data_IF_744010972825
#
_entry.id   IF_744010972825
#
_cell.length_a   1.000
_cell.length_b   1.000
_cell.length_c   1.000
_cell.angle_alpha   90.00
_cell.angle_beta   90.00
_cell.angle_gamma   90.00
#
_symmetry.space_group_name_H-M   'P 1'
#
loop_
_entity.id
_entity.type
_entity.pdbx_description
1 polymer ?
#
# COMPACT_ATOMS: atom_id res chain seq x y z
N UNK A 1 -1.69 -23.66 16.28
CA UNK A 1 -2.11 -23.36 15.26
C UNK A 1 -2.34 -25.15 14.10
N UNK A 2 -3.90 -25.00 14.33
CA UNK A 2 -4.91 -25.93 13.16
C UNK A 2 -4.61 -26.21 11.93
N UNK A 3 -4.56 -27.04 11.67
CA UNK A 3 -4.44 -27.41 10.25
C UNK A 3 -5.47 -26.50 9.34
N UNK A 4 -6.24 -26.13 9.44
CA UNK A 4 -7.35 -25.21 9.00
C UNK A 4 -6.27 -23.71 9.20
N UNK A 5 -6.34 -23.51 9.77
CA UNK A 5 -5.73 -22.24 10.48
C UNK A 5 -4.34 -21.95 9.15
N UNK A 6 -3.63 -23.00 9.48
CA UNK A 6 -2.72 -22.94 8.17
C UNK A 6 -2.73 -22.87 7.20
N UNK A 7 -3.63 -23.22 6.36
CA UNK A 7 -4.25 -23.82 5.38
C UNK A 7 -4.85 -21.55 4.62
N UNK A 8 -4.93 -21.61 5.87
CA UNK A 8 -6.03 -20.28 6.07
C UNK A 8 -4.83 -19.48 5.55
N UNK A 9 -4.18 -19.00 6.65
CA UNK A 9 -2.69 -18.22 6.76
C UNK A 9 -1.67 -18.48 5.26
N UNK A 10 -1.59 -19.74 4.92
CA UNK A 10 -1.08 -19.58 3.28
C UNK A 10 -2.21 -18.98 2.10
N UNK A 11 -3.24 -18.88 2.27
CA UNK A 11 -4.12 -18.13 1.53
C UNK A 11 -3.99 -16.63 1.61
N UNK A 12 -3.64 -16.27 2.33
CA UNK A 12 -3.87 -15.31 2.80
C UNK A 12 -2.84 -14.58 1.98
N UNK A 13 -1.70 -15.29 2.51
CA UNK A 13 -0.46 -14.71 2.24
C UNK A 13 0.07 -14.92 0.52
N UNK A 14 -0.91 -15.39 -0.40
CA UNK A 14 -1.20 -15.77 -1.42
C UNK A 14 -1.83 -14.47 -2.72
N UNK A 15 -2.95 -14.17 -1.46
CA UNK A 15 -4.21 -12.84 -1.59
C UNK A 15 -3.00 -11.49 -1.39
N UNK A 16 -2.57 -11.65 -0.64
CA UNK A 16 -1.59 -10.58 -0.22
C UNK A 16 -0.33 -10.28 -1.52
N UNK A 17 0.65 -11.38 -1.75
CA UNK A 17 1.20 -11.22 -2.76
C UNK A 17 0.57 -10.83 -4.51
N UNK A 18 -0.58 -11.41 -4.58
CA UNK A 18 -1.48 -11.02 -5.56
C UNK A 18 -2.00 -9.91 -5.84
N UNK A 19 -2.39 -9.19 -4.75
CA UNK A 19 -2.85 -7.76 -4.45
C UNK A 19 -2.14 -6.77 -4.76
N UNK A 20 -0.46 -7.16 -4.08
CA UNK A 20 0.73 -6.34 -4.44
C UNK A 20 1.08 -6.20 -5.59
N UNK A 21 1.09 -7.75 -6.09
CA UNK A 21 1.51 -7.11 -7.96
C UNK A 21 1.00 -6.87 -8.27
N UNK A 22 -0.73 -6.64 -8.52
CA UNK A 22 -1.99 -6.29 -9.13
C UNK A 22 -1.52 -4.84 -8.75
N UNK A 23 -1.36 -4.00 -7.71
CA UNK A 23 -1.03 -2.65 -7.32
C UNK A 23 0.29 -2.34 -7.92
N UNK A 24 0.98 -3.21 -7.91
CA UNK A 24 2.07 -2.30 -8.61
C UNK A 24 2.17 -1.94 -9.94
N UNK A 25 1.67 -3.14 -10.97
CA UNK A 25 0.76 -2.79 -12.18
C UNK A 25 0.16 -1.77 -12.48
N UNK A 26 -0.93 -1.51 -11.50
CA UNK A 26 -1.68 -0.34 -11.73
C UNK A 26 -0.48 0.75 -11.69
N UNK A 27 0.18 0.85 -10.62
CA UNK A 27 0.64 2.67 -10.36
C UNK A 27 1.45 2.73 -11.48
N UNK A 28 2.46 1.66 -12.10
CA UNK A 28 3.57 1.71 -12.93
C UNK A 28 2.73 2.27 -14.14
N UNK A 29 1.71 1.58 -14.42
CA UNK A 29 0.63 1.95 -15.94
C UNK A 29 0.42 3.65 -15.50
N UNK A 30 -0.28 3.68 -14.56
CA UNK A 30 -0.68 5.50 -13.90
C UNK A 30 0.45 6.23 -14.34
N UNK A 31 1.71 6.16 -13.62
CA UNK A 31 2.81 6.43 -14.06
C UNK A 31 3.82 6.82 -15.34
N UNK A 32 3.45 6.07 -15.89
CA UNK A 32 3.34 5.78 -17.13
C UNK A 32 3.07 7.04 -18.52
N UNK A 33 2.03 7.12 -17.81
CA UNK A 33 0.84 7.67 -18.51
C UNK A 33 1.16 9.50 -17.97
N UNK A 34 1.51 9.50 -17.00
CA UNK A 34 1.83 10.88 -16.44
C UNK A 34 3.08 11.64 -16.98
N UNK A 35 3.74 10.21 -16.91
CA UNK A 35 5.82 10.87 -17.56
C UNK A 35 5.06 11.04 -19.38
N UNK A 36 4.24 10.65 -20.28
CA UNK A 36 3.78 10.45 -21.03
C UNK A 36 3.22 12.27 -21.39
N UNK A 37 2.38 12.37 -20.74
CA UNK A 37 1.32 13.33 -20.59
C UNK A 37 2.54 14.85 -20.43
N UNK A 38 3.17 14.71 -19.74
CA UNK A 38 3.96 15.87 -19.33
C UNK A 38 5.07 15.86 -19.87
N UNK A 39 5.37 15.02 -21.02
CA UNK A 39 7.01 15.34 -22.07
C UNK A 39 7.94 14.50 -21.51
N UNK A 40 8.21 13.70 -20.41
CA UNK A 40 9.21 13.21 -19.78
C UNK A 40 9.36 11.82 -20.16
N UNK A 41 8.65 11.11 -21.34
CA UNK A 41 8.60 9.82 -22.51
C UNK A 41 8.14 10.43 -22.96
N UNK A 42 9.30 9.77 -24.38
CA UNK A 42 9.23 9.54 -25.86
C UNK A 42 7.88 9.01 -26.44
N UNK A 43 7.63 7.64 -25.32
CA UNK A 43 6.76 6.61 -26.13
C UNK A 43 5.84 6.24 -25.13
N UNK A 44 4.77 5.91 -25.36
CA UNK A 44 3.25 5.56 -23.93
C UNK A 44 4.08 3.76 -24.19
N UNK A 45 4.57 3.34 -22.89
CA UNK A 45 4.45 1.85 -23.05
C UNK A 45 3.80 1.67 -22.15
N UNK A 46 2.27 2.11 -21.76
CA UNK A 46 0.86 1.47 -20.91
C UNK A 46 0.55 0.54 -21.84
N UNK A 47 0.04 -0.35 -20.79
CA UNK A 47 -0.32 -2.12 -21.26
C UNK A 47 -1.55 -1.59 -21.65
N UNK A 48 -2.03 -2.47 -22.80
CA UNK A 48 -3.12 -2.40 -23.65
C UNK A 48 -4.74 -2.32 -23.05
N UNK A 49 -4.76 -3.21 -21.84
CA UNK A 49 -5.89 -3.41 -20.92
C UNK A 49 -5.91 -2.18 -19.49
N UNK A 50 -5.02 -1.22 -20.25
CA UNK A 50 -4.81 -0.10 -19.44
C UNK A 50 -5.21 1.12 -20.27
N UNK A 51 -5.78 1.10 -21.73
CA UNK A 51 -5.59 1.64 -22.38
C UNK A 51 -6.28 3.05 -22.22
N UNK A 52 -7.50 2.81 -21.14
CA UNK A 52 -8.62 3.74 -21.38
C UNK A 52 -7.90 4.86 -20.04
N UNK A 53 -6.51 4.75 -19.52
CA UNK A 53 -5.37 5.65 -18.92
C UNK A 53 -5.41 6.98 -19.95
N UNK A 54 -5.21 6.29 -21.11
CA UNK A 54 -4.53 7.62 -22.45
C UNK A 54 -5.78 8.53 -22.07
N UNK A 55 -6.94 8.59 -22.13
CA UNK A 55 -7.69 9.67 -22.16
C UNK A 55 -7.55 10.44 -20.98
N UNK A 56 -7.17 10.15 -19.76
CA UNK A 56 -7.41 11.04 -18.80
C UNK A 56 -5.93 12.13 -19.17
N UNK A 57 -6.40 13.15 -18.67
CA UNK A 57 -5.43 14.34 -17.95
C UNK A 57 -4.30 13.88 -16.93
N UNK A 58 -3.26 14.31 -16.93
CA UNK A 58 -2.26 14.61 -15.64
C UNK A 58 -2.86 15.02 -14.45
N UNK A 59 -3.63 15.72 -14.27
CA UNK A 59 -4.28 16.31 -12.67
C UNK A 59 -5.56 14.53 -12.54
N UNK A 60 -6.22 14.54 -13.50
CA UNK A 60 -7.04 13.15 -13.06
C UNK A 60 -6.25 11.61 -12.82
N UNK A 61 -5.21 11.82 -13.46
CA UNK A 61 -4.50 10.56 -13.05
C UNK A 61 -4.23 11.10 -11.50
N UNK A 62 -3.04 11.83 -11.45
CA UNK A 62 -2.68 12.45 -9.69
C UNK A 62 -3.98 11.79 -9.50
N UNK A 63 -5.20 12.26 -9.35
CA UNK A 63 -6.20 12.30 -8.19
C UNK A 63 -6.51 10.79 -8.13
N UNK A 64 -6.53 10.09 -9.13
CA UNK A 64 -6.58 8.38 -9.22
C UNK A 64 -5.66 7.79 -8.84
N UNK A 65 -4.27 8.33 -8.87
CA UNK A 65 -3.55 7.82 -8.05
C UNK A 65 -3.75 7.43 -6.56
N UNK A 66 -3.86 9.30 -5.96
CA UNK A 66 -4.22 9.26 -4.78
C UNK A 66 -5.73 8.48 -4.35
N UNK A 67 -6.35 8.39 -5.05
CA UNK A 67 -8.15 7.29 -4.61
C UNK A 67 -7.51 6.12 -4.53
N UNK A 68 -6.77 5.49 -5.40
CA UNK A 68 -6.13 3.95 -5.16
C UNK A 68 -4.90 3.76 -4.02
N UNK A 69 -4.14 4.77 -3.87
CA UNK A 69 -3.38 5.00 -2.71
C UNK A 69 -4.26 4.58 -1.36
N UNK A 70 -5.29 5.28 -1.11
CA UNK A 70 -6.23 5.10 -0.05
C UNK A 70 -7.30 3.67 -0.25
N UNK A 71 -7.40 3.28 -1.19
CA UNK A 71 -8.31 2.07 -1.66
C UNK A 71 -7.69 0.82 -0.85
N UNK A 72 -5.94 1.05 -1.61
CA UNK A 72 -5.73 -0.31 -1.38
C UNK A 72 -4.88 -0.08 0.03
N UNK A 73 -4.39 0.66 0.63
CA UNK A 73 -4.07 1.03 2.03
C UNK A 73 -5.63 0.52 2.97
N UNK A 74 -6.82 0.65 2.45
CA UNK A 74 -7.43 0.10 3.56
C UNK A 74 -7.84 -1.63 3.08
N UNK A 75 -7.64 -1.85 1.78
CA UNK A 75 -7.45 -3.24 1.71
C UNK A 75 -6.58 -4.13 2.42
N UNK A 76 -5.27 -3.62 2.11
CA UNK A 76 -4.04 -3.64 3.04
C UNK A 76 -4.34 -4.16 4.53
N UNK A 77 -5.02 -2.83 4.97
CA UNK A 77 -5.44 -3.09 6.30
C UNK A 77 -6.01 -3.92 6.48
N UNK A 78 -7.29 -4.17 6.12
CA UNK A 78 -8.58 -5.24 6.46
C UNK A 78 -8.11 -6.42 5.93
N UNK A 79 -6.78 -6.62 5.24
CA UNK A 79 -6.57 -7.98 5.11
C UNK A 79 -5.15 -8.79 6.14
N UNK A 80 -4.68 -7.10 6.70
CA UNK A 80 -4.19 -7.76 7.84
C UNK A 80 -4.55 -7.69 9.16
N UNK A 81 -5.58 -7.09 9.63
CA UNK A 81 -6.27 -7.14 10.32
C UNK A 81 -7.20 -8.16 10.52
N UNK A 82 -7.86 -9.35 9.50
CA UNK A 82 -8.69 -9.99 9.80
C UNK A 82 -7.39 -11.46 10.02
N UNK A 83 -6.37 -11.43 9.35
CA UNK A 83 -5.10 -11.96 9.60
C UNK A 83 -4.83 -12.63 11.32
N UNK A 84 -4.72 -11.24 11.89
CA UNK A 84 -4.79 -11.21 13.01
C UNK A 84 -5.82 -12.12 14.07
N UNK A 85 -6.90 -11.03 13.64
CA UNK A 85 -8.05 -11.25 14.26
C UNK A 85 -8.76 -12.49 14.40
N UNK A 86 -8.89 -12.71 13.36
CA UNK A 86 -9.66 -14.58 12.89
C UNK A 86 -8.61 -15.51 12.59
N UNK A 87 -7.58 -15.17 11.85
CA UNK A 87 -6.80 -16.50 11.41
C UNK A 87 -5.65 -17.00 12.82
N UNK A 88 -4.67 -16.58 13.02
CA UNK A 88 -4.38 -16.07 14.37
C UNK A 88 -4.83 -15.92 15.46
N UNK A 89 -5.96 -15.45 16.00
CA UNK A 89 -6.93 -15.36 16.98
C UNK A 89 -6.53 -14.62 18.24
N UNK A 90 -4.96 -13.47 17.55
CA UNK A 90 -4.54 -12.52 18.71
C UNK A 90 -5.49 -11.12 18.47
N UNK A 91 -5.97 -10.97 19.15
CA UNK A 91 -7.09 -9.73 19.00
C UNK A 91 -5.91 -8.79 19.51
N UNK A 92 -5.52 -8.72 20.22
CA UNK A 92 -4.04 -7.40 20.76
C UNK A 92 -3.41 -7.33 19.64
N UNK A 93 -2.90 -8.54 18.32
CA UNK A 93 -2.42 -8.56 17.26
C UNK A 93 -2.76 -7.08 16.59
N UNK A 94 -4.15 -7.78 16.42
CA UNK A 94 -5.40 -6.78 15.70
C UNK A 94 -5.31 -5.74 15.97
N UNK A 95 -5.72 -5.37 17.31
CA UNK A 95 -5.60 -4.05 17.88
C UNK A 95 -4.03 -2.90 17.25
N UNK A 96 -3.29 -3.59 17.68
CA UNK A 96 -1.82 -2.87 17.28
C UNK A 96 -1.53 -3.09 15.99
N UNK A 97 -1.85 -3.99 14.68
CA UNK A 97 -1.97 -3.74 13.67
C UNK A 97 -2.96 -2.57 13.03
N UNK A 98 -3.85 -1.94 13.69
CA UNK A 98 -4.60 -0.86 13.49
C UNK A 98 -3.97 0.57 14.08
N UNK A 99 -3.54 0.61 15.11
CA UNK A 99 -2.58 1.78 15.79
C UNK A 99 -1.14 1.79 14.37
N UNK A 100 -0.62 0.90 14.40
CA UNK A 100 0.33 0.58 13.26
C UNK A 100 -0.23 1.44 11.73
N UNK A 101 -0.81 0.91 11.62
CA UNK A 101 -1.67 1.47 9.99
C UNK A 101 -1.94 3.12 10.29
N UNK A 102 -2.40 3.64 11.76
CA UNK A 102 -2.80 4.94 11.87
C UNK A 102 -1.92 5.37 12.04
N UNK A 103 -0.99 4.75 12.64
CA UNK A 103 0.42 5.46 12.63
C UNK A 103 1.08 6.28 11.58
N UNK A 104 1.35 5.19 10.66
CA UNK A 104 1.87 5.17 9.22
C UNK A 104 1.25 5.78 8.72
N UNK A 105 0.00 6.03 8.32
CA UNK A 105 -1.00 7.40 7.47
C UNK A 105 -0.54 8.34 8.29
N UNK A 106 -0.34 8.53 9.04
CA UNK A 106 -0.58 9.86 9.72
C UNK A 106 1.01 10.57 9.70
N UNK A 107 2.40 9.55 10.07
CA UNK A 107 3.56 10.20 9.29
C UNK A 107 3.66 10.19 8.38
N UNK A 108 3.09 9.83 7.10
CA UNK A 108 3.10 9.65 5.80
C UNK A 108 2.53 11.13 5.60
N UNK A 109 1.34 11.86 6.17
CA UNK A 109 1.04 12.87 5.90
C UNK A 109 1.65 13.83 6.90
N UNK A 110 1.77 13.36 7.46
CA UNK A 110 3.08 14.73 8.08
C UNK A 110 4.16 14.80 6.76
N UNK A 111 4.76 13.97 6.83
CA UNK A 111 6.16 14.17 5.57
C UNK A 111 5.82 14.14 4.41
N UNK A 112 4.20 14.12 3.76
CA UNK A 112 4.04 15.20 2.85
C UNK A 112 3.75 16.41 3.04
N UNK A 113 2.86 17.01 4.00
CA UNK A 113 2.59 18.43 4.64
C UNK A 113 4.17 19.18 4.75
N UNK A 114 5.29 18.19 5.71
CA UNK A 114 6.06 19.12 5.88
C UNK A 114 7.07 19.10 5.12
N UNK A 115 7.08 18.20 3.93
CA UNK A 115 7.76 18.59 2.78
C UNK A 115 7.61 19.92 2.36
N UNK A 116 6.32 20.14 2.23
CA UNK A 116 5.67 21.65 1.64
C UNK A 116 6.18 22.55 2.07
N UNK A 117 5.82 22.67 3.52
CA UNK A 117 6.02 23.97 4.60
C UNK A 117 7.62 24.31 4.71
N UNK A 118 8.27 22.94 4.55
CA UNK A 118 10.21 23.03 4.46
C UNK A 118 10.67 23.37 3.44
N UNK A 119 9.82 23.33 2.13
CA UNK A 119 10.46 23.85 0.64
C UNK A 119 11.04 22.77 0.52
N UNK A 120 10.97 21.52 0.39
CA UNK A 120 11.34 20.15 -0.70
C UNK A 120 10.47 19.56 -0.06
N UNK A 121 9.48 19.56 -1.24
CA UNK A 121 8.07 18.99 -1.53
C UNK A 121 8.45 17.93 -2.12
N UNK A 122 9.64 17.65 -2.64
CA UNK A 122 10.04 16.36 -3.41
C UNK A 122 10.27 15.48 -2.75
N UNK A 123 11.26 15.47 -1.40
CA UNK A 123 11.71 14.89 -0.65
C UNK A 123 10.20 14.23 0.62
N UNK A 124 9.88 14.89 0.94
CA UNK A 124 8.18 14.86 1.47
C UNK A 124 7.18 14.12 0.97
N UNK A 125 7.38 14.03 -0.44
CA UNK A 125 6.18 13.32 -1.18
C UNK A 125 6.75 11.97 -1.17
N UNK A 126 8.21 11.77 -1.31
CA UNK A 126 9.09 10.67 -1.70
C UNK A 126 8.71 9.71 0.17
N UNK A 127 9.25 10.57 1.34
CA UNK A 127 9.34 9.98 2.12
C UNK A 127 7.32 9.61 2.60
N UNK A 128 6.71 10.07 2.10
CA UNK A 128 5.21 9.67 2.09
C UNK A 128 4.97 8.64 1.56
N UNK A 129 5.45 8.96 0.15
CA UNK A 129 5.07 7.19 -0.62
C UNK A 129 6.11 5.96 -0.15
N UNK A 130 7.14 6.05 0.60
CA UNK A 130 7.86 4.73 1.24
C UNK A 130 6.71 4.11 2.04
N UNK A 131 6.55 5.42 2.49
CA UNK A 131 5.50 4.27 4.17
C UNK A 131 4.22 3.83 3.56
N UNK A 132 3.61 4.76 2.56
CA UNK A 132 2.20 4.49 2.46
C UNK A 132 2.47 3.02 1.44
N UNK A 133 4.13 2.46 0.80
CA UNK A 133 4.18 1.48 -0.48
C UNK A 133 4.75 0.67 0.98
N UNK A 134 4.97 0.65 1.83
CA UNK A 134 4.94 0.04 2.96
C UNK A 134 3.98 -0.68 4.06
N UNK A 135 3.17 0.32 4.27
CA UNK A 135 1.33 -0.09 4.41
C UNK A 135 0.75 -0.69 3.47
N UNK A 136 0.87 -1.04 2.29
CA UNK A 136 -0.03 -1.46 1.20
C UNK A 136 0.77 -2.73 0.64
N UNK A 137 1.13 -3.21 1.63
CA UNK A 137 2.57 -4.58 1.13
C UNK A 137 2.59 -5.72 2.32
N UNK A 138 2.68 -7.17 2.41
CA UNK A 138 2.54 -7.87 3.07
C UNK A 138 3.71 -7.31 4.68
N UNK A 139 4.23 -6.22 4.16
CA UNK A 139 5.44 -5.81 4.95
C UNK A 139 4.45 -5.84 6.45
N UNK A 140 3.96 -5.31 7.14
CA UNK A 140 3.22 -5.30 8.50
C UNK A 140 2.89 -6.20 9.40
N UNK A 141 2.38 -7.65 8.56
CA UNK A 141 2.13 -8.94 8.37
C UNK A 141 3.34 -9.19 8.98
N UNK A 142 4.89 -9.66 7.97
CA UNK A 142 5.97 -9.23 8.22
C UNK A 142 6.18 -9.10 9.25
N UNK A 143 6.46 -7.77 10.19
CA UNK A 143 6.83 -7.34 10.88
C UNK A 143 6.26 -7.41 12.38
N UNK A 144 5.03 -7.77 12.15
CA UNK A 144 3.96 -7.82 13.24
C UNK A 144 3.77 -9.15 14.01
N UNK A 145 3.99 -10.55 12.84
CA UNK A 145 3.86 -11.88 13.69
C UNK A 145 5.32 -11.65 14.38
N UNK A 146 6.52 -12.00 13.79
CA UNK A 146 7.36 -12.21 14.98
C UNK A 146 7.17 -11.04 16.43
N UNK A 147 7.18 -9.90 16.02
CA UNK A 147 6.87 -8.68 17.29
C UNK A 147 5.96 -9.61 18.15
N UNK A 148 4.88 -9.87 18.05
CA UNK A 148 3.57 -10.81 18.90
C UNK A 148 4.56 -11.81 19.48
N UNK A 149 5.08 -13.01 18.68
CA UNK A 149 5.98 -14.02 18.81
C UNK A 149 6.84 -13.93 20.05
N UNK A 150 7.50 -12.55 20.26
CA UNK A 150 8.54 -12.17 21.29
C UNK A 150 7.69 -11.36 22.60
N UNK A 151 6.86 -10.91 22.12
CA UNK A 151 5.88 -10.40 23.68
C UNK A 151 4.78 -11.68 24.62
N UNK A 152 4.47 -12.66 23.56
CA UNK A 152 3.59 -13.36 24.45
C UNK A 152 4.60 -14.29 24.65
N UNK A 153 6.11 -15.04 24.90
CA UNK A 153 6.69 -15.48 25.79
C UNK A 153 7.09 -14.87 27.00
#
# INVERSE_FOLDING_TARGET
MSKKQKISALLMLVVLIVLGGFRDIVFVNINEQIGFNDGLVDSNSVLDSFSFLKSYPTEKLLNLKWALTVLFAIAFFILSFISFKYILDDSQGARWMSILYLAGVITSGVMYIGGKVLGDPLTGYTLSRVIMGALQSPFPLMLMIPARMLVDR
#
